data_IF_943788463760
#
_entry.id   IF_943788463760
#
_cell.length_a   1.000
_cell.length_b   1.000
_cell.length_c   1.000
_cell.angle_alpha   90.00
_cell.angle_beta   90.00
_cell.angle_gamma   90.00
#
_symmetry.space_group_name_H-M   'P 1'
#
loop_
_entity.id
_entity.type
_entity.pdbx_description
1 polymer ?
#
# COMPACT_ATOMS: atom_id res chain seq x y z
N UNK A 1 58.10 17.32 -40.19
CA UNK A 1 57.55 18.08 -41.19
C UNK A 1 56.26 18.29 -41.81
N UNK A 2 55.44 18.97 -42.02
CA UNK A 2 54.07 19.07 -42.58
C UNK A 2 52.82 17.62 -43.00
N UNK A 3 51.78 18.05 -42.24
CA UNK A 3 50.69 18.75 -43.28
C UNK A 3 50.48 18.01 -44.26
N UNK A 4 48.59 18.14 -44.40
CA UNK A 4 47.73 18.75 -43.99
C UNK A 4 46.59 18.37 -44.01
N UNK A 5 45.20 19.00 -43.55
CA UNK A 5 43.84 18.09 -43.58
C UNK A 5 43.21 18.09 -45.43
N UNK A 6 41.85 17.62 -45.87
CA UNK A 6 40.82 17.62 -45.24
C UNK A 6 39.69 16.29 -45.79
N UNK A 7 38.54 15.95 -45.61
CA UNK A 7 37.90 16.57 -44.71
C UNK A 7 36.39 16.36 -45.37
N UNK A 8 35.66 15.68 -44.97
CA UNK A 8 34.12 16.01 -45.91
C UNK A 8 33.28 14.79 -44.88
N UNK A 9 32.06 15.75 -44.43
CA UNK A 9 31.22 14.97 -43.62
C UNK A 9 30.09 14.23 -44.39
N UNK A 10 29.08 12.81 -43.96
CA UNK A 10 28.11 12.57 -44.48
C UNK A 10 27.25 12.13 -43.46
N UNK A 11 25.64 12.58 -43.23
CA UNK A 11 24.63 12.65 -42.43
C UNK A 11 24.06 10.89 -43.37
N UNK A 12 23.82 10.10 -42.96
CA UNK A 12 23.01 9.07 -43.45
C UNK A 12 21.65 8.65 -42.46
N UNK A 13 20.66 9.19 -42.47
CA UNK A 13 19.36 8.85 -41.14
C UNK A 13 19.22 7.53 -41.81
N UNK A 14 18.63 6.62 -41.14
CA UNK A 14 18.58 5.23 -41.17
C UNK A 14 17.16 5.14 -40.44
N UNK A 15 16.02 4.73 -41.14
CA UNK A 15 14.54 4.81 -40.76
C UNK A 15 14.48 3.19 -41.30
N UNK A 16 14.23 2.45 -40.74
CA UNK A 16 13.93 1.12 -41.23
C UNK A 16 12.42 0.61 -39.67
N UNK A 17 11.45 0.77 -40.51
CA UNK A 17 10.33 -0.37 -39.72
C UNK A 17 10.24 -1.00 -40.16
N UNK A 18 9.71 -2.15 -39.59
CA UNK A 18 9.89 -3.80 -39.99
C UNK A 18 9.50 -4.56 -38.86
N UNK A 19 8.54 -5.08 -38.51
CA UNK A 19 8.45 -6.25 -38.16
C UNK A 19 7.08 -7.18 -38.39
N UNK A 20 7.20 -7.97 -39.51
CA UNK A 20 5.91 -9.04 -39.39
C UNK A 20 5.73 -10.23 -38.99
N UNK A 21 4.80 -10.25 -37.82
CA UNK A 21 3.95 -10.70 -38.11
C UNK A 21 3.96 -12.76 -38.42
N UNK A 22 2.92 -13.68 -38.40
CA UNK A 22 1.96 -13.53 -37.31
C UNK A 22 1.67 -14.70 -36.31
N UNK A 23 0.65 -15.00 -35.73
CA UNK A 23 -0.34 -15.88 -35.36
C UNK A 23 0.31 -16.97 -34.22
N UNK A 24 -0.31 -17.08 -32.93
CA UNK A 24 -1.13 -17.99 -32.38
C UNK A 24 -2.35 -17.34 -31.58
N UNK A 25 -3.52 -17.76 -31.70
CA UNK A 25 -4.70 -17.25 -31.19
C UNK A 25 -4.90 -17.69 -29.41
N UNK A 26 -4.68 -16.77 -28.61
CA UNK A 26 -5.23 -17.09 -27.32
C UNK A 26 -6.81 -16.06 -27.28
N UNK A 27 -7.72 -16.69 -26.91
CA UNK A 27 -9.68 -15.96 -26.90
C UNK A 27 -9.34 -14.57 -25.69
N UNK A 28 -9.49 -13.55 -26.45
CA UNK A 28 -8.96 -12.39 -25.78
C UNK A 28 -10.23 -12.40 -24.15
N UNK A 29 -8.95 -12.02 -23.80
CA UNK A 29 -9.20 -11.10 -22.48
C UNK A 29 -9.84 -9.98 -22.69
N UNK A 30 -11.59 -9.77 -22.52
CA UNK A 30 -11.85 -8.33 -22.46
C UNK A 30 -11.06 -7.44 -21.66
N UNK A 31 -9.64 -6.97 -22.41
CA UNK A 31 -8.98 -5.56 -21.51
C UNK A 31 -10.38 -4.29 -21.40
N UNK A 32 -10.75 -4.93 -20.22
CA UNK A 32 -11.47 -3.40 -19.57
C UNK A 32 -10.81 -1.99 -20.32
N UNK A 33 -11.05 -1.54 -21.03
CA UNK A 33 -10.60 -0.20 -21.33
C UNK A 33 -10.58 0.93 -20.18
N UNK A 34 -9.93 1.07 -19.11
CA UNK A 34 -10.22 1.40 -17.85
C UNK A 34 -10.36 3.78 -18.48
N UNK A 35 -11.17 3.67 -18.32
CA UNK A 35 -11.47 4.87 -18.55
C UNK A 35 -10.93 5.79 -17.75
N UNK A 36 -10.24 7.22 -18.21
CA UNK A 36 -9.15 7.94 -17.49
C UNK A 36 -10.41 8.82 -16.36
N UNK A 37 -11.58 8.69 -16.60
CA UNK A 37 -12.86 9.14 -15.33
C UNK A 37 -13.01 8.33 -14.68
N UNK A 38 -13.14 6.85 -14.29
CA UNK A 38 -13.31 5.96 -13.55
C UNK A 38 -12.01 5.77 -12.63
N UNK A 39 -11.83 6.21 -11.18
CA UNK A 39 -11.53 6.09 -10.20
C UNK A 39 -10.67 4.54 -10.39
N UNK A 40 -9.71 3.64 -10.15
CA UNK A 40 -9.40 2.40 -10.20
C UNK A 40 -10.23 1.48 -9.36
N UNK A 41 -11.24 0.65 -9.68
CA UNK A 41 -12.04 -0.12 -9.08
C UNK A 41 -11.17 -1.09 -7.83
N UNK A 42 -10.41 -0.56 -6.82
CA UNK A 42 -9.82 -1.07 -5.58
C UNK A 42 -10.64 -2.10 -4.93
N UNK A 43 -9.92 -3.39 -5.28
CA UNK A 43 -10.66 -4.30 -5.09
C UNK A 43 -11.11 -4.57 -2.97
N UNK A 44 -11.92 -5.09 -2.70
CA UNK A 44 -12.21 -5.83 -1.26
C UNK A 44 -11.70 -5.74 0.04
N UNK A 45 -10.25 -6.53 -0.66
CA UNK A 45 -9.00 -6.46 0.02
C UNK A 45 -8.41 -5.32 0.07
N UNK A 46 -8.33 -4.45 -0.68
CA UNK A 46 -7.23 -3.17 -0.89
C UNK A 46 -7.27 -2.12 -0.12
N UNK A 47 -8.97 -1.67 -0.07
CA UNK A 47 -9.75 -0.82 0.48
C UNK A 47 -8.93 -0.82 2.23
N UNK A 48 -8.07 -0.39 2.35
CA UNK A 48 -7.21 -0.53 4.02
C UNK A 48 -8.23 0.29 4.60
N UNK A 49 -9.82 0.36 4.67
CA UNK A 49 -10.63 0.71 5.75
C UNK A 49 -11.29 -0.26 6.04
N UNK A 50 -11.55 -1.24 5.47
CA UNK A 50 -11.72 -2.66 5.99
C UNK A 50 -11.20 -3.71 6.74
N UNK A 51 -9.74 -2.79 7.39
CA UNK A 51 -9.19 -3.66 8.06
C UNK A 51 -10.40 -3.94 9.44
N UNK A 52 -10.10 -4.96 10.03
CA UNK A 52 -11.13 -5.16 11.24
C UNK A 52 -10.08 -5.52 12.63
N UNK A 53 -11.15 -5.66 13.77
CA UNK A 53 -10.71 -5.81 15.08
C UNK A 53 -9.69 -7.38 15.19
N UNK A 54 -10.65 -8.20 14.46
CA UNK A 54 -10.01 -9.64 14.05
C UNK A 54 -8.50 -9.71 13.43
N UNK A 55 -8.35 -8.61 12.54
CA UNK A 55 -7.26 -8.71 11.72
C UNK A 55 -6.13 -8.11 12.56
N UNK A 56 -6.49 -7.02 13.26
CA UNK A 56 -5.55 -5.87 14.23
C UNK A 56 -5.16 -7.57 15.19
N UNK A 57 -5.86 -7.99 15.78
CA UNK A 57 -5.85 -9.09 17.04
C UNK A 57 -5.02 -10.43 16.71
N UNK A 58 -5.26 -10.60 15.23
CA UNK A 58 -4.11 -11.76 14.99
C UNK A 58 -2.97 -11.47 14.90
N UNK A 59 -2.39 -10.07 14.06
CA UNK A 59 -1.50 -9.72 13.92
C UNK A 59 -0.50 -9.30 14.95
N UNK A 60 -1.49 -8.77 16.10
CA UNK A 60 -1.14 -8.28 17.56
C UNK A 60 -0.40 -9.96 17.89
N UNK A 61 -0.94 -10.54 17.83
CA UNK A 61 -0.49 -12.22 18.51
C UNK A 61 0.65 -12.39 17.80
N UNK A 62 1.41 -12.44 16.69
CA UNK A 62 2.26 -13.20 15.65
C UNK A 62 3.42 -12.09 16.05
N UNK A 63 3.10 -10.82 16.60
CA UNK A 63 4.08 -9.51 16.73
C UNK A 63 4.48 -9.52 18.05
N UNK A 64 3.68 -10.94 18.96
CA UNK A 64 3.73 -10.97 20.60
C UNK A 64 5.06 -12.40 20.75
N UNK A 65 5.12 -13.01 19.83
CA UNK A 65 6.17 -14.34 19.79
C UNK A 65 7.39 -13.89 20.45
N UNK A 66 7.50 -14.82 20.98
CA UNK A 66 9.15 -15.06 21.78
C UNK A 66 9.60 -16.23 21.74
N UNK A 67 11.20 -16.06 21.47
CA UNK A 67 12.19 -15.34 20.86
C UNK A 67 11.23 -14.94 18.93
N UNK A 68 11.24 -13.37 18.56
CA UNK A 68 10.88 -13.09 17.87
C UNK A 68 11.33 -13.50 16.11
N UNK A 69 10.84 -13.71 15.65
CA UNK A 69 11.22 -14.45 14.50
C UNK A 69 11.05 -13.27 13.13
N UNK A 70 11.11 -13.48 11.53
CA UNK A 70 11.07 -12.72 11.07
C UNK A 70 9.57 -12.30 10.86
N UNK A 71 8.41 -13.72 10.95
CA UNK A 71 6.80 -13.40 11.18
C UNK A 71 6.75 -12.59 11.96
N UNK A 72 7.31 -12.02 13.27
CA UNK A 72 7.06 -11.56 14.58
C UNK A 72 7.34 -9.96 14.43
N UNK A 73 8.76 -10.19 13.79
CA UNK A 73 8.89 -8.54 13.22
C UNK A 73 8.12 -7.90 12.21
N UNK A 74 8.21 -9.03 10.99
CA UNK A 74 7.05 -8.21 9.93
C UNK A 74 5.50 -7.65 10.40
N UNK A 75 5.03 -8.64 11.38
CA UNK A 75 3.88 -8.25 12.30
C UNK A 75 3.95 -7.11 13.37
N UNK A 76 4.99 -6.31 13.87
CA UNK A 76 5.27 -5.73 14.32
C UNK A 76 5.17 -4.13 13.73
N UNK A 77 5.94 -4.50 12.15
CA UNK A 77 6.04 -3.52 11.22
C UNK A 77 4.48 -2.83 10.60
N UNK A 78 4.02 -4.26 10.62
CA UNK A 78 2.37 -4.40 10.16
C UNK A 78 2.14 -3.28 11.04
N UNK A 79 1.59 -3.17 12.50
CA UNK A 79 1.01 -2.46 13.18
C UNK A 79 1.48 -1.29 13.22
N UNK A 80 3.11 -0.99 13.26
CA UNK A 80 3.54 0.48 13.28
C UNK A 80 2.90 0.93 11.91
N UNK A 81 3.24 0.77 10.63
CA UNK A 81 2.63 0.92 9.57
C UNK A 81 0.89 1.76 9.52
N UNK A 82 0.39 0.71 10.26
CA UNK A 82 -1.43 0.59 10.56
C UNK A 82 -1.90 1.54 10.51
N UNK A 83 -0.74 2.10 11.92
CA UNK A 83 -1.02 2.85 13.11
C UNK A 83 -0.51 4.88 13.05
N UNK A 84 0.18 4.18 12.10
CA UNK A 84 0.79 5.36 10.62
C UNK A 84 -0.38 6.05 9.97
N UNK A 85 -0.97 4.96 9.35
CA UNK A 85 -2.04 5.24 8.40
C UNK A 85 -3.48 5.84 8.82
N UNK A 86 -3.59 5.00 10.57
CA UNK A 86 -4.68 5.18 11.30
C UNK A 86 -4.66 7.15 11.46
N UNK A 87 -3.40 7.31 12.27
CA UNK A 87 -2.97 9.16 12.19
C UNK A 87 -3.03 9.56 11.37
N UNK A 88 -3.42 9.63 9.76
CA UNK A 88 -3.40 10.28 8.52
C UNK A 88 -4.96 10.65 9.21
N UNK A 89 -5.79 9.14 8.86
CA UNK A 89 -7.00 9.22 8.44
C UNK A 89 -7.86 9.65 9.96
N UNK A 90 -7.34 10.04 10.67
CA UNK A 90 -7.98 10.19 12.40
C UNK A 90 -7.49 11.89 12.36
N UNK A 91 -6.65 12.47 11.66
CA UNK A 91 -6.00 13.32 11.66
C UNK A 91 -7.07 14.27 10.90
N UNK A 92 -7.43 13.93 9.39
CA UNK A 92 -8.40 14.56 8.50
C UNK A 92 -10.03 14.33 8.90
N UNK A 93 -10.08 13.12 9.35
CA UNK A 93 -11.77 13.12 9.68
C UNK A 93 -12.10 14.31 10.93
N UNK A 94 -11.08 14.32 11.78
CA UNK A 94 -11.14 15.17 13.16
C UNK A 94 -10.50 16.36 13.21
N UNK A 95 -10.34 17.20 11.69
CA UNK A 95 -9.90 18.26 11.15
C UNK A 95 -8.55 18.76 11.82
N UNK A 96 -7.84 17.99 12.01
CA UNK A 96 -6.35 17.95 12.76
C UNK A 96 -6.56 18.42 14.65
N UNK A 97 -7.85 17.83 15.23
CA UNK A 97 -7.85 17.86 16.36
C UNK A 97 -7.38 16.45 17.17
N UNK A 98 -6.31 16.36 16.70
CA UNK A 98 -5.36 15.04 17.47
C UNK A 98 -4.26 15.26 18.06
N UNK A 99 -3.84 14.56 18.73
CA UNK A 99 -1.75 14.85 19.11
C UNK A 99 -1.17 14.40 18.01
N UNK A 100 -0.18 14.98 17.95
CA UNK A 100 1.13 14.85 16.53
C UNK A 100 1.62 13.42 16.76
N UNK A 101 1.57 12.47 15.54
CA UNK A 101 2.24 11.39 15.90
C UNK A 101 3.40 11.05 16.39
N UNK A 102 3.53 10.81 17.51
CA UNK A 102 4.63 10.12 18.53
C UNK A 102 4.33 9.05 18.65
N UNK A 103 5.19 8.24 19.03
CA UNK A 103 5.91 6.57 20.01
C UNK A 103 4.78 6.92 21.05
N UNK A 104 4.51 7.60 21.78
CA UNK A 104 3.92 7.71 22.82
C UNK A 104 2.30 7.64 22.28
N UNK A 105 1.98 8.00 21.56
CA UNK A 105 0.71 8.13 20.57
C UNK A 105 0.36 6.89 19.72
N UNK A 106 1.66 6.47 18.99
CA UNK A 106 1.27 4.90 18.62
C UNK A 106 1.05 4.44 19.53
N UNK A 107 1.68 3.74 20.96
CA UNK A 107 1.71 3.13 21.84
C UNK A 107 0.18 3.24 22.63
N UNK A 108 -0.15 4.20 23.05
CA UNK A 108 -1.89 4.66 23.95
C UNK A 108 -2.50 4.64 22.97
N UNK A 109 -2.35 4.37 21.50
CA UNK A 109 -3.51 4.07 20.38
C UNK A 109 -3.04 2.35 20.21
N UNK A 110 -2.55 1.89 20.19
CA UNK A 110 -2.03 0.45 20.24
C UNK A 110 -2.84 -0.29 21.41
N UNK A 111 -2.52 0.54 22.53
CA UNK A 111 -3.13 -0.15 23.33
C UNK A 111 -5.06 0.04 23.62
N UNK A 112 -5.35 1.17 23.69
CA UNK A 112 -6.85 1.47 23.30
C UNK A 112 -7.33 0.70 22.25
N UNK A 113 -6.92 0.19 21.16
CA UNK A 113 -7.31 -0.48 19.92
C UNK A 113 -7.49 -1.77 20.27
N UNK A 114 -6.37 -1.82 21.28
CA UNK A 114 -5.94 -3.85 21.30
C UNK A 114 -7.60 -3.58 22.90
N UNK A 115 -7.34 -3.29 23.47
CA UNK A 115 -8.67 -3.19 24.75
C UNK A 115 -10.12 -3.13 24.10
N UNK A 116 -10.51 -2.69 23.63
CA UNK A 116 -11.79 -2.36 22.68
C UNK A 116 -12.03 -3.75 21.67
N UNK A 117 -10.64 -4.16 20.37
CA UNK A 117 -11.16 -5.13 19.89
C UNK A 117 -11.11 -6.33 20.63
N UNK A 118 -10.51 -6.32 21.53
CA UNK A 118 -10.37 -7.63 22.69
C UNK A 118 -11.76 -8.18 23.49
N UNK A 119 -12.15 -7.01 23.30
CA UNK A 119 -14.24 -7.38 24.26
C UNK A 119 -15.09 -7.05 22.86
N UNK A 120 -14.62 -6.96 21.93
CA UNK A 120 -15.56 -6.78 20.90
C UNK A 120 -16.66 -7.92 20.70
N UNK A 121 -17.54 -7.94 20.68
CA UNK A 121 -18.78 -9.24 20.65
C UNK A 121 -18.61 -9.82 19.09
N UNK A 122 -17.92 -9.02 18.07
CA UNK A 122 -17.99 -9.47 16.60
C UNK A 122 -16.74 -8.79 16.14
N UNK A 123 -15.79 -8.96 16.54
CA UNK A 123 -14.26 -8.62 16.03
C UNK A 123 -14.13 -8.69 14.50
N UNK A 124 -14.47 -10.24 13.76
CA UNK A 124 -14.56 -9.81 12.39
C UNK A 124 -15.55 -8.79 11.54
N UNK A 125 -15.87 -8.40 12.40
CA UNK A 125 -17.38 -7.30 11.98
C UNK A 125 -17.30 -5.43 12.05
N UNK A 126 -16.62 -5.77 13.28
CA UNK A 126 -15.85 -4.41 13.64
C UNK A 126 -14.63 -3.48 12.89
N UNK A 127 -14.98 -2.58 12.67
CA UNK A 127 -13.90 -1.74 11.93
C UNK A 127 -13.07 -0.75 13.04
N UNK A 128 -11.42 -1.43 12.16
CA UNK A 128 -10.32 -0.61 13.24
C UNK A 128 -10.30 0.76 13.54
N UNK A 129 -10.87 1.21 11.89
CA UNK A 129 -10.79 2.87 11.94
C UNK A 129 -11.84 3.55 13.16
N UNK A 130 -13.16 2.83 12.94
CA UNK A 130 -14.27 3.12 14.18
C UNK A 130 -13.58 2.91 15.89
N UNK A 131 -13.66 2.17 15.70
CA UNK A 131 -12.44 2.07 17.23
C UNK A 131 -11.80 2.78 17.29
N UNK A 132 -10.39 2.93 16.80
CA UNK A 132 -9.36 3.63 16.83
C UNK A 132 -10.07 5.39 17.14
N UNK A 133 -11.33 5.62 16.14
CA UNK A 133 -12.07 6.70 15.87
C UNK A 133 -13.00 7.10 17.38
N UNK A 134 -13.11 6.75 18.61
CA UNK A 134 -13.86 6.74 19.73
C UNK A 134 -13.07 6.83 20.71
#
# INVERSE_FOLDING_TARGET
>A
MRGTAIGTALLGAIVLAGCAQPDAAAPAAEEAIERPDQAPAVAASDDLMRLTCADFLATAEIARTQPADDAALAAQDEIANGLTWLHGYLYASRAGEIDPRSQDWMAATAKRVYETCSTAEKPAETSLFEVAGS
#
